data_IF_199215457120
#
_entry.id   IF_199215457120
#
_cell.length_a   1.000
_cell.length_b   1.000
_cell.length_c   1.000
_cell.angle_alpha   90.00
_cell.angle_beta   90.00
_cell.angle_gamma   90.00
#
_symmetry.space_group_name_H-M   'P 1'
#
loop_
_entity.id
_entity.type
_entity.pdbx_description
1 polymer ?
#
# COMPACT_ATOMS: atom_id res chain seq x y z
N UNK A 1 -10.40 -20.20 2.89
CA UNK A 1 -9.30 -19.44 3.56
C UNK A 1 -9.10 -17.86 3.42
N UNK A 2 -8.90 -17.51 4.99
CA UNK A 2 -9.10 -16.05 5.29
C UNK A 2 -7.99 -15.31 4.60
N UNK A 3 -8.05 -14.56 3.77
CA UNK A 3 -7.34 -13.46 3.26
C UNK A 3 -6.14 -13.02 3.84
N UNK A 4 -5.01 -13.21 3.53
CA UNK A 4 -3.61 -12.85 4.89
C UNK A 4 -4.08 -10.96 4.49
N UNK A 5 -3.35 -10.49 5.51
CA UNK A 5 -3.63 -8.79 5.90
C UNK A 5 -2.50 -8.33 4.72
N UNK A 6 -1.62 -8.77 4.17
CA UNK A 6 -0.34 -8.19 3.23
C UNK A 6 -1.67 -8.03 1.90
N UNK A 7 -2.31 -9.56 1.86
CA UNK A 7 -3.16 -9.56 0.51
C UNK A 7 -3.89 -8.29 0.26
N UNK A 8 -4.44 -8.04 1.81
CA UNK A 8 -5.79 -7.35 1.86
C UNK A 8 -5.25 -5.68 1.60
N UNK A 9 -4.19 -5.20 1.90
CA UNK A 9 -2.99 -4.48 1.68
C UNK A 9 -2.99 -4.00 0.35
N UNK A 10 -2.29 -4.85 -0.69
CA UNK A 10 -2.19 -5.07 -1.90
C UNK A 10 -3.53 -4.84 -2.58
N UNK A 11 -4.40 -5.19 -2.24
CA UNK A 11 -6.30 -4.85 -3.14
C UNK A 11 -6.34 -3.22 -3.03
N UNK A 12 -6.19 -3.27 -1.20
CA UNK A 12 -6.43 -1.57 -0.80
C UNK A 12 -5.36 -0.15 -1.87
N UNK A 13 -4.08 -0.65 -1.90
CA UNK A 13 -3.41 -0.11 -3.09
C UNK A 13 -3.76 -0.29 -4.33
N UNK A 14 -4.24 -1.23 -4.72
CA UNK A 14 -4.84 -1.24 -6.25
C UNK A 14 -6.13 -0.65 -6.40
N UNK A 15 -6.80 -0.54 -5.59
CA UNK A 15 -7.90 0.16 -5.67
C UNK A 15 -7.63 2.05 -5.57
N UNK A 16 -6.97 2.12 -5.04
CA UNK A 16 -6.42 3.81 -4.78
C UNK A 16 -5.70 3.86 -6.01
N UNK A 17 -4.68 3.31 -6.73
CA UNK A 17 -3.99 3.13 -7.51
C UNK A 17 -3.41 2.04 -8.89
N UNK A 18 -4.90 1.86 -9.49
CA UNK A 18 -4.95 1.10 -9.98
C UNK A 18 -3.35 0.69 -11.00
N UNK A 19 -3.77 1.99 -11.92
CA UNK A 19 -1.98 1.78 -12.46
C UNK A 19 -0.84 1.87 -12.19
N UNK A 20 -0.41 2.23 -10.71
CA UNK A 20 0.56 1.64 -10.25
C UNK A 20 1.14 0.59 -10.38
N UNK A 21 0.64 -1.01 -10.39
CA UNK A 21 0.82 -1.99 -10.35
C UNK A 21 2.08 -2.65 -11.19
N UNK A 22 1.39 -1.52 -12.70
CA UNK A 22 2.42 -2.05 -13.54
C UNK A 22 3.82 -1.33 -13.32
N UNK A 23 4.09 0.00 -12.75
CA UNK A 23 4.99 0.79 -13.06
C UNK A 23 5.49 0.52 -11.66
N UNK A 24 5.57 -0.93 -10.53
CA UNK A 24 6.06 -1.33 -9.53
C UNK A 24 7.21 -2.43 -9.81
N UNK A 25 8.63 -2.02 -9.55
CA UNK A 25 9.94 -3.10 -10.07
C UNK A 25 9.50 -3.90 -8.74
N UNK A 26 10.07 -3.55 -7.60
CA UNK A 26 9.30 -4.08 -6.55
C UNK A 26 8.92 -3.59 -5.16
N UNK A 27 8.02 -4.31 -4.41
CA UNK A 27 7.79 -3.40 -3.06
C UNK A 27 7.86 -4.29 -1.72
N UNK A 28 8.31 -3.76 -0.74
CA UNK A 28 8.02 -4.43 0.77
C UNK A 28 7.05 -3.71 1.83
N UNK A 29 6.10 -4.63 2.47
CA UNK A 29 5.01 -4.35 3.15
C UNK A 29 5.47 -4.56 4.14
N UNK A 30 5.06 -3.64 5.24
CA UNK A 30 5.66 -3.68 6.65
C UNK A 30 3.89 -4.02 7.37
N UNK A 31 3.76 -4.53 8.40
CA UNK A 31 2.90 -4.65 8.80
C UNK A 31 2.31 -4.40 10.54
N UNK A 32 1.82 -3.83 10.95
CA UNK A 32 2.28 -3.68 12.40
C UNK A 32 0.48 -3.92 13.39
N UNK A 33 0.41 -3.72 14.52
CA UNK A 33 -1.29 -3.45 14.71
C UNK A 33 -1.89 -2.63 14.66
N UNK A 34 -1.23 -1.29 14.30
CA UNK A 34 -2.38 0.34 14.13
C UNK A 34 -1.80 0.42 12.57
N UNK A 35 -0.77 0.24 12.07
CA UNK A 35 -0.76 0.45 10.38
C UNK A 35 -0.06 -0.52 9.66
N UNK A 36 -0.49 -0.55 8.03
CA UNK A 36 0.42 -1.25 6.93
C UNK A 36 0.82 -0.30 6.64
N UNK A 37 2.24 -0.29 5.74
CA UNK A 37 3.28 0.86 5.57
C UNK A 37 3.69 -0.29 4.25
N UNK A 38 3.45 0.15 2.48
CA UNK A 38 3.91 -0.40 1.71
C UNK A 38 5.30 0.50 1.29
N UNK A 39 6.49 0.41 0.67
CA UNK A 39 7.55 1.03 0.37
C UNK A 39 7.63 0.26 -1.29
N UNK A 40 7.64 0.93 -1.95
CA UNK A 40 7.61 0.78 -3.55
C UNK A 40 8.86 1.19 -4.35
N UNK A 41 9.54 0.85 -5.08
CA UNK A 41 10.49 1.37 -5.78
C UNK A 41 9.80 0.86 -7.49
N UNK A 42 9.42 2.23 -7.90
CA UNK A 42 8.45 2.71 -9.33
C UNK A 42 9.93 3.12 -10.29
N UNK A 43 9.44 2.07 -11.69
CA UNK A 43 10.07 2.18 -13.07
C UNK A 43 10.56 3.54 -12.80
N UNK A 44 12.07 4.37 -13.28
CA UNK A 44 12.26 5.35 -13.76
C UNK A 44 12.14 6.69 -12.41
N UNK A 45 12.52 5.99 -11.16
CA UNK A 45 12.40 6.82 -10.04
C UNK A 45 13.52 6.60 -9.41
N UNK A 46 14.20 7.08 -8.80
CA UNK A 46 15.20 7.14 -7.55
C UNK A 46 15.49 6.84 -6.55
N UNK A 47 13.96 7.46 -6.01
CA UNK A 47 13.52 7.05 -4.90
C UNK A 47 12.43 6.26 -4.30
N UNK A 48 12.08 5.37 -3.67
CA UNK A 48 10.77 4.85 -3.14
C UNK A 48 9.99 5.62 -2.65
N UNK A 49 9.01 5.32 -3.50
CA UNK A 49 7.90 5.76 -2.83
C UNK A 49 6.97 4.73 -1.60
N UNK A 50 6.28 5.85 -0.74
CA UNK A 50 5.38 5.43 0.42
C UNK A 50 4.26 5.74 0.75
N UNK A 51 3.16 4.35 0.63
CA UNK A 51 2.23 4.25 1.25
C UNK A 51 2.02 4.07 2.35
N UNK A 52 1.10 4.36 3.28
CA UNK A 52 0.63 4.38 4.68
C UNK A 52 -1.33 3.84 4.67
N UNK A 53 -1.40 2.83 5.40
CA UNK A 53 -2.81 2.61 5.60
C UNK A 53 -2.91 2.37 7.14
N UNK A 54 -3.91 3.42 7.65
CA UNK A 54 -3.86 2.79 9.46
C UNK A 54 -5.09 1.83 9.23
N UNK A 55 -5.14 0.83 10.31
CA UNK A 55 -5.98 0.08 10.51
C UNK A 55 -6.66 0.10 11.54
N UNK A 56 -8.02 0.40 11.50
CA UNK A 56 -9.11 0.05 12.52
C UNK A 56 -9.21 -1.63 13.05
N UNK A 57 -8.55 -1.60 14.67
CA UNK A 57 -8.84 -3.11 14.92
C UNK A 57 -9.95 -3.40 15.02
N UNK A 58 -11.57 -2.47 15.39
CA UNK A 58 -12.64 -3.36 15.90
C UNK A 58 -13.26 -3.59 14.56
N UNK A 59 -13.29 -2.55 13.33
CA UNK A 59 -13.85 -3.13 12.42
C UNK A 59 -12.42 -3.57 11.17
N UNK A 60 -11.51 -3.64 11.55
CA UNK A 60 -10.43 -4.23 10.74
C UNK A 60 -10.53 -3.40 9.44
N UNK A 61 -10.67 -2.59 9.46
CA UNK A 61 -10.97 -1.61 7.84
C UNK A 61 -9.65 -0.90 7.93
N UNK A 62 -8.94 -1.14 6.61
CA UNK A 62 -7.66 -0.46 6.11
C UNK A 62 -8.01 1.51 5.70
N UNK A 63 -7.37 2.50 6.25
CA UNK A 63 -7.81 3.54 5.58
C UNK A 63 -6.23 4.05 5.37
N UNK A 64 -6.28 5.28 3.36
CA UNK A 64 -5.47 5.41 3.37
C UNK A 64 -4.86 6.50 3.71
N UNK A 65 -4.03 6.79 4.34
CA UNK A 65 -3.38 8.22 5.18
C UNK A 65 -2.67 8.91 4.95
N UNK A 66 -1.65 8.11 4.36
CA UNK A 66 -0.12 8.72 3.67
C UNK A 66 -0.52 8.19 2.26
N UNK A 67 -0.60 9.25 1.11
CA UNK A 67 -0.54 8.54 -0.29
C UNK A 67 0.37 9.10 -1.24
N UNK A 68 0.64 8.70 -2.49
CA UNK A 68 1.40 9.09 -3.38
C UNK A 68 0.71 10.15 -3.91
N UNK A 69 1.40 11.48 -4.38
CA UNK A 69 0.46 12.70 -4.78
C UNK A 69 0.54 12.05 -6.63
N UNK A 70 -0.43 12.47 -7.18
CA UNK A 70 -1.38 12.01 -8.81
C UNK A 70 -0.55 12.39 -9.60
N UNK A 71 0.78 12.95 -9.26
CA UNK A 71 1.72 13.22 -10.32
C UNK A 71 2.70 11.81 -11.11
N UNK A 72 2.22 10.70 -11.47
CA UNK A 72 2.99 9.63 -11.62
C UNK A 72 2.14 9.15 -13.23
#
# INVERSE_FOLDING_TARGET
MSMNLEERVLLALDEHYPDLRYKIDHYDVEVTQANCSIRMWIKGEVLPRYVIFDRDIDTDNLYLTHGISNEI
#
